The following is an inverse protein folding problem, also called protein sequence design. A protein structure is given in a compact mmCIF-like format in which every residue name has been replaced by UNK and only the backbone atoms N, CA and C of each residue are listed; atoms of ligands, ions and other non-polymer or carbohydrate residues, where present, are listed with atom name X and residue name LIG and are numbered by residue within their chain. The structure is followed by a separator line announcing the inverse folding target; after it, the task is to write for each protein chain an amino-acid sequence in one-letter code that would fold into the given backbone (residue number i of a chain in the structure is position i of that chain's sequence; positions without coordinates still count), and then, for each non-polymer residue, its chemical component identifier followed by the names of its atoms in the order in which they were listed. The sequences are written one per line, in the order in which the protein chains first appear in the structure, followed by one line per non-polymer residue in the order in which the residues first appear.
data_IF_343335591622
#
_entry.id   IF_343335591622
#
_cell.length_a   1.000
_cell.length_b   1.000
_cell.length_c   1.000
_cell.angle_alpha   90.00
_cell.angle_beta   90.00
_cell.angle_gamma   90.00
#
_symmetry.space_group_name_H-M   'P 1'
#
loop_
_entity.id
_entity.type
_entity.pdbx_description
1 polymer ?
#
# COMPACT_ATOMS: atom_id res chain seq x y z
N UNK A 1 6.22 -24.59 -0.99
CA UNK A 1 5.60 -23.22 -0.13
C UNK A 1 6.23 -23.80 0.86
N UNK A 2 7.07 -22.39 1.85
CA UNK A 2 7.81 -22.14 3.19
C UNK A 2 6.52 -22.43 3.61
N UNK A 3 7.02 -23.14 5.08
CA UNK A 3 5.66 -23.46 5.82
C UNK A 3 4.98 -22.16 6.67
N UNK A 4 5.98 -21.13 6.63
CA UNK A 4 5.64 -19.73 6.97
C UNK A 4 4.53 -18.88 6.22
N UNK A 5 4.70 -19.16 4.54
CA UNK A 5 3.94 -18.37 3.73
C UNK A 5 2.46 -19.13 3.46
N UNK A 6 1.18 -18.29 3.51
CA UNK A 6 0.16 -18.91 3.31
C UNK A 6 -0.81 -17.92 2.46
N UNK A 7 -1.64 -18.59 1.73
CA UNK A 7 -2.69 -17.42 1.09
C UNK A 7 -3.73 -17.07 1.92
N UNK A 8 -3.98 -15.96 2.19
CA UNK A 8 -5.45 -15.44 2.55
C UNK A 8 -6.33 -14.75 1.37
N UNK A 9 -7.57 -15.36 1.51
CA UNK A 9 -8.85 -15.34 0.54
C UNK A 9 -9.18 -14.03 1.10
N UNK A 10 -9.26 -13.43 2.19
CA UNK A 10 -9.99 -11.94 2.70
C UNK A 10 -8.70 -11.45 3.97
N UNK A 11 -8.74 -10.31 3.83
CA UNK A 11 -7.22 -9.30 4.49
C UNK A 11 -7.70 -9.65 6.17
N UNK A 12 -9.18 -9.43 6.51
CA UNK A 12 -10.34 -9.76 7.73
C UNK A 12 -9.50 -11.21 8.39
N UNK A 13 -9.07 -11.77 8.02
CA UNK A 13 -8.94 -13.52 8.74
C UNK A 13 -7.91 -13.52 8.60
N UNK A 14 -6.43 -12.62 8.51
CA UNK A 14 -5.46 -12.99 8.99
C UNK A 14 -5.09 -12.56 10.99
N UNK A 15 -4.20 -13.70 10.66
CA UNK A 15 -3.68 -14.64 11.76
C UNK A 15 -3.03 -12.94 12.92
N UNK A 16 -2.97 -12.58 14.04
CA UNK A 16 -2.67 -11.71 14.64
C UNK A 16 -0.66 -11.78 14.93
N UNK A 17 -0.32 -10.48 14.49
CA UNK A 17 1.53 -10.52 14.24
C UNK A 17 1.62 -11.32 13.26
N UNK A 18 0.82 -11.61 12.29
CA UNK A 18 0.90 -11.73 10.52
C UNK A 18 1.74 -10.83 9.85
N UNK A 19 2.43 -10.91 8.81
CA UNK A 19 2.70 -10.22 7.53
C UNK A 19 2.22 -10.12 6.63
N UNK A 20 1.82 -9.58 5.66
CA UNK A 20 0.78 -9.25 4.68
C UNK A 20 1.43 -9.05 3.41
N UNK A 21 1.35 -9.17 2.58
CA UNK A 21 2.20 -8.62 1.36
C UNK A 21 0.93 -8.52 0.24
N UNK A 22 0.68 -7.33 0.10
CA UNK A 22 -0.31 -7.12 -1.01
C UNK A 22 0.02 -6.56 -2.21
N UNK A 23 0.73 -7.45 -3.07
CA UNK A 23 1.20 -7.46 -4.57
C UNK A 23 0.14 -6.72 -5.57
N UNK A 24 0.85 -5.70 -6.73
CA UNK A 24 -0.11 -4.80 -7.35
C UNK A 24 -1.46 -4.34 -6.82
N UNK A 25 -0.82 -3.85 -5.13
CA UNK A 25 -2.13 -3.40 -4.40
C UNK A 25 -3.31 -2.07 -5.19
N UNK A 26 -3.09 -1.67 -6.69
CA UNK A 26 -3.85 -0.98 -7.10
C UNK A 26 -4.62 -1.68 -7.98
N UNK A 27 -4.88 -2.74 -8.28
CA UNK A 27 -5.55 -4.00 -8.18
C UNK A 27 -6.47 -3.75 -7.41
N UNK A 28 -6.81 -4.25 -6.39
CA UNK A 28 -7.45 -4.11 -5.20
C UNK A 28 -8.17 -3.05 -4.58
N UNK A 29 -7.03 -2.33 -5.15
CA UNK A 29 -7.07 -0.69 -3.85
C UNK A 29 -7.16 0.47 -4.76
N UNK A 30 -7.90 0.39 -6.23
CA UNK A 30 -7.42 1.80 -7.08
C UNK A 30 -8.20 2.87 -6.54
N UNK A 31 -7.32 4.31 -6.81
CA UNK A 31 -7.80 5.75 -6.40
C UNK A 31 -8.86 6.08 -6.95
N UNK A 32 -9.33 5.75 -7.82
CA UNK A 32 -10.28 5.99 -8.54
C UNK A 32 -11.52 5.47 -8.15
N UNK A 33 -11.95 4.52 -7.56
CA UNK A 33 -13.22 3.61 -6.92
C UNK A 33 -13.08 3.92 -5.59
N UNK A 34 -12.62 5.30 -4.92
CA UNK A 34 -12.50 5.72 -3.80
C UNK A 34 -14.12 5.83 -3.04
N UNK A 35 -15.52 5.65 -3.91
CA UNK A 35 -16.54 5.36 -3.22
C UNK A 35 -17.34 4.32 -3.84
N UNK A 36 -16.01 3.13 -3.81
CA UNK A 36 -16.80 1.46 -4.18
C UNK A 36 -17.01 0.70 -2.61
N UNK A 37 -17.57 0.15 -2.26
CA UNK A 37 -17.42 -0.91 -0.69
C UNK A 37 -16.03 -1.11 -0.83
N UNK A 38 -14.72 -2.13 -1.69
CA UNK A 38 -13.45 -2.08 -1.63
C UNK A 38 -12.99 -1.15 -0.83
N UNK A 39 -13.02 0.83 -0.74
CA UNK A 39 -12.56 1.60 -0.66
C UNK A 39 -12.96 2.09 0.92
N UNK A 40 -14.26 1.42 1.73
CA UNK A 40 -14.24 1.66 2.77
C UNK A 40 -13.85 0.71 3.75
N UNK A 41 -13.67 -0.72 2.92
CA UNK A 41 -13.16 -2.01 3.87
C UNK A 41 -11.47 -1.29 4.11
N UNK A 42 -10.67 -0.86 2.93
CA UNK A 42 -9.09 -0.25 3.21
C UNK A 42 -9.24 0.43 4.75
N UNK A 43 -9.97 0.85 4.88
CA UNK A 43 -9.64 2.29 5.76
C UNK A 43 -9.96 1.13 7.50
N UNK A 44 -11.19 -0.23 7.08
CA UNK A 44 -11.35 -0.84 8.15
C UNK A 44 -10.38 -1.63 8.39
N UNK A 45 -9.94 -1.97 7.96
CA UNK A 45 -8.69 -3.19 7.60
C UNK A 45 -7.31 -1.57 7.92
N UNK A 46 -6.88 -1.32 7.64
CA UNK A 46 -5.79 -0.61 7.97
C UNK A 46 -5.94 -0.53 9.63
N UNK A 47 -6.86 0.11 10.63
CA UNK A 47 -7.53 -0.30 11.37
C UNK A 47 -7.51 -1.19 12.15
N UNK A 48 -8.02 -2.44 11.60
CA UNK A 48 -7.86 -3.99 11.97
C UNK A 48 -6.56 -4.94 12.34
N UNK A 49 -5.67 -3.89 11.62
CA UNK A 49 -4.23 -4.32 11.58
C UNK A 49 -3.39 -3.82 12.72
N UNK A 50 -3.69 -2.40 12.93
CA UNK A 50 -3.26 -1.80 14.12
C UNK A 50 -3.81 -2.75 15.45
N UNK A 51 -4.63 -3.05 15.51
CA UNK A 51 -5.14 -4.22 16.65
C UNK A 51 -4.87 -5.01 17.20
N UNK A 52 -4.43 -6.05 15.54
CA UNK A 52 -4.25 -7.09 15.55
C UNK A 52 -2.74 -7.52 15.81
N UNK A 53 -1.83 -6.20 15.71
CA UNK A 53 -0.08 -6.33 15.81
C UNK A 53 0.21 -6.75 14.10
N UNK A 54 -0.93 -6.91 12.88
CA UNK A 54 -0.84 -7.24 11.35
C UNK A 54 0.42 -6.22 10.67
N UNK A 55 1.49 -6.51 10.33
CA UNK A 55 1.91 -5.43 9.57
C UNK A 55 1.45 -5.63 7.45
N UNK A 56 1.43 -4.81 7.10
CA UNK A 56 0.43 -4.45 5.68
C UNK A 56 1.70 -3.86 4.84
N UNK A 57 2.33 -4.82 4.48
CA UNK A 57 3.23 -3.87 2.86
C UNK A 57 1.92 -4.23 1.49
N UNK A 58 2.29 -2.66 0.74
CA UNK A 58 1.79 -2.59 -0.18
C UNK A 58 2.46 -2.62 -1.01
N UNK A 59 2.72 -2.89 -2.60
CA UNK A 59 3.70 -2.97 -3.69
C UNK A 59 2.04 -2.50 -4.54
N UNK A 60 3.65 -1.14 -5.23
CA UNK A 60 2.64 -0.79 -6.49
C UNK A 60 3.57 -0.22 -7.70
N UNK A 61 3.72 -0.41 -8.49
CA UNK A 61 4.68 0.60 -9.71
C UNK A 61 4.49 2.34 -9.56
N UNK A 62 3.17 2.67 -9.17
CA UNK A 62 3.45 3.98 -9.04
C UNK A 62 1.93 4.72 -7.95
N UNK A 63 2.89 5.56 -7.06
CA UNK A 63 1.73 5.50 -6.06
C UNK A 63 0.17 6.06 -6.17
N UNK A 64 0.25 7.17 -7.53
CA UNK A 64 -0.67 7.62 -7.66
C UNK A 64 -1.92 6.74 -8.25
N UNK A 65 -1.85 5.41 -8.14
CA UNK A 65 -2.63 4.11 -8.67
C UNK A 65 -3.54 3.72 -7.28
N UNK A 66 -2.71 4.02 -5.85
CA UNK A 66 -3.25 3.74 -4.99
C UNK A 66 -4.08 4.45 -4.04
N UNK A 67 -5.12 4.44 -3.38
CA UNK A 67 -6.21 4.61 -2.64
C UNK A 67 -5.77 5.97 -1.58
N UNK A 68 -6.19 7.27 -1.65
CA UNK A 68 -5.22 8.22 -0.52
C UNK A 68 -5.09 7.67 0.36
N UNK A 69 -5.92 7.15 1.74
CA UNK A 69 -6.10 6.90 2.69
C UNK A 69 -5.25 5.82 2.77
N UNK A 70 -4.67 5.21 2.34
CA UNK A 70 -3.65 3.89 2.40
C UNK A 70 -2.59 4.42 2.55
N UNK A 71 -2.05 6.02 1.77
CA UNK A 71 -0.79 6.99 1.98
C UNK A 71 -0.60 7.43 2.98
N UNK A 72 -2.14 8.06 3.55
CA UNK A 72 -1.73 8.87 4.64
C UNK A 72 -1.83 7.99 6.19
N UNK A 73 -2.38 6.57 5.89
CA UNK A 73 -1.89 5.76 7.33
C UNK A 73 -0.54 4.73 7.29
N UNK A 74 0.32 4.76 6.13
CA UNK A 74 1.44 4.10 5.93
C UNK A 74 2.28 4.99 7.20
N UNK A 75 3.33 3.57 7.77
CA UNK A 75 4.59 4.43 8.91
C UNK A 75 5.54 4.33 8.56
N UNK A 76 5.75 3.40 7.15
CA UNK A 76 7.24 3.59 6.22
C UNK A 76 6.86 3.49 4.65
N UNK A 77 7.82 4.24 4.06
CA UNK A 77 7.50 4.31 2.44
C UNK A 77 8.53 4.18 1.63
N UNK A 78 8.84 3.06 0.96
CA UNK A 78 9.84 2.85 0.07
C UNK A 78 9.71 2.97 -1.08
N UNK A 79 10.83 3.51 -1.51
CA UNK A 79 10.89 4.12 -3.34
C UNK A 79 12.00 3.11 -3.80
N UNK A 80 11.75 2.72 -4.81
CA UNK A 80 12.65 1.96 -5.52
C UNK A 80 12.91 3.73 -6.07
N UNK A 81 14.63 3.67 -7.30
CA UNK A 81 14.89 4.22 -7.87
C UNK A 81 14.06 4.82 -8.98
N UNK A 82 13.06 5.94 -8.85
CA UNK A 82 12.03 6.58 -9.81
C UNK A 82 12.51 6.83 -11.56
N UNK A 83 11.52 6.42 -12.14
CA UNK A 83 11.82 7.23 -13.54
C UNK A 83 11.98 8.39 -13.77
N UNK A 84 12.62 8.95 -14.76
CA UNK A 84 12.68 10.19 -15.01
C UNK A 84 10.87 11.11 -15.10
N UNK A 85 10.22 10.53 -15.58
CA UNK A 85 8.63 11.32 -15.65
C UNK A 85 7.78 10.92 -14.56
N UNK A 86 8.29 9.51 -14.01
CA UNK A 86 7.39 9.39 -12.99
C UNK A 86 7.57 10.18 -11.41
N UNK A 87 8.26 10.90 -11.51
CA UNK A 87 8.49 12.42 -10.51
C UNK A 87 7.63 13.48 -10.76
N UNK A 88 7.15 13.26 -12.19
CA UNK A 88 6.44 14.71 -12.21
C UNK A 88 4.64 14.08 -12.91
N UNK A 89 4.17 13.12 -12.69
CA UNK A 89 3.42 12.54 -12.66
C UNK A 89 2.82 12.01 -11.89
N UNK A 90 3.54 11.43 -10.71
CA UNK A 90 3.21 10.86 -9.31
C UNK A 90 2.53 12.54 -8.68
N UNK A 91 2.08 12.10 -7.25
CA UNK A 91 1.60 12.53 -6.05
C UNK A 91 2.21 13.88 -5.66
N UNK A 92 1.67 15.18 -5.90
CA UNK A 92 2.32 16.78 -5.68
C UNK A 92 3.69 16.77 -3.88
N UNK A 93 2.45 16.03 -3.23
CA UNK A 93 3.16 15.66 -1.72
C UNK A 93 4.32 14.68 -1.77
N UNK A 94 4.66 13.64 -2.68
CA UNK A 94 5.87 12.79 -2.66
C UNK A 94 6.89 13.10 -3.77
N UNK A 95 6.74 13.94 -4.50
CA UNK A 95 7.73 15.07 -5.25
C UNK A 95 9.04 15.12 -4.20
N UNK A 96 8.88 15.34 -3.23
CA UNK A 96 10.56 15.94 -2.66
C UNK A 96 11.19 14.46 -2.07
N UNK A 97 10.49 13.41 -2.07
CA UNK A 97 10.58 11.77 -1.64
C UNK A 97 11.42 11.25 -2.73
N UNK A 98 10.08 11.40 -3.87
CA UNK A 98 10.69 10.74 -5.28
C UNK A 98 12.21 11.57 -5.84
N UNK A 99 12.34 12.99 -5.58
CA UNK A 99 13.55 12.96 -6.21
C UNK A 99 14.62 13.02 -5.36
N UNK A 100 14.66 13.00 -3.77
CA UNK A 100 15.87 12.34 -3.01
C UNK A 100 15.90 10.75 -3.25
N UNK A 101 15.15 9.93 -3.78
CA UNK A 101 15.51 8.47 -4.08
C UNK A 101 16.11 8.38 -5.49
N UNK A 102 15.89 9.60 -6.59
CA UNK A 102 16.48 9.55 -7.89
C UNK A 102 18.27 9.80 -7.22
N UNK A 103 18.62 10.23 -6.38
CA UNK A 103 19.66 11.01 -6.43
C UNK A 103 20.85 9.78 -5.21
N UNK A 104 20.11 8.82 -5.02
CA UNK A 104 20.62 7.72 -4.15
C UNK A 104 21.44 6.83 -4.88
#
# INVERSE_FOLDING_TARGET
MPPWLGILQELADAPAGSIILVDEAYLSFFSRDSQSGANKEITRIVNLTRQKNICLIFVAHESRHLEKNILSGIDTLIFKKPAPLQIGLDRSFLKPYLLKAQKA
#
